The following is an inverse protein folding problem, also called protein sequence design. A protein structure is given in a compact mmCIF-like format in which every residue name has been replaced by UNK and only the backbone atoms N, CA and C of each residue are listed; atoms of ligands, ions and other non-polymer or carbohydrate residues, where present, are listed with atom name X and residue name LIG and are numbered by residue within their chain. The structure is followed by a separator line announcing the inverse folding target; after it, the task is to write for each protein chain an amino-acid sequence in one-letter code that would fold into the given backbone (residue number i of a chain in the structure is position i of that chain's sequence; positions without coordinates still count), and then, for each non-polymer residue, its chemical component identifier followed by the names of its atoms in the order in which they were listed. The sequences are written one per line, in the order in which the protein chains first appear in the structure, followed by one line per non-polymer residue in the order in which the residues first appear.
data_IF_979177835191
#
_entry.id   IF_979177835191
#
_cell.length_a   1.000
_cell.length_b   1.000
_cell.length_c   1.000
_cell.angle_alpha   90.00
_cell.angle_beta   90.00
_cell.angle_gamma   90.00
#
_symmetry.space_group_name_H-M   'P 1'
#
loop_
_entity.id
_entity.type
_entity.pdbx_description
1 polymer ?
#
# COMPACT_ATOMS: atom_id res chain seq x y z
N UNK A 1 54.68 34.65 2.66
CA UNK A 1 54.40 33.88 1.14
C UNK A 1 53.58 32.72 1.35
N UNK A 2 52.43 32.70 0.43
CA UNK A 2 51.32 32.50 0.10
C UNK A 2 50.72 31.40 0.34
N UNK A 3 49.06 31.70 0.57
CA UNK A 3 47.90 30.85 0.56
C UNK A 3 47.93 28.96 -0.19
N UNK A 4 46.93 28.82 0.41
CA UNK A 4 46.42 27.53 0.16
C UNK A 4 45.84 25.90 0.97
N UNK A 5 44.69 25.87 1.16
CA UNK A 5 43.69 25.35 0.69
C UNK A 5 43.82 23.90 0.10
N UNK A 6 43.66 22.87 0.70
CA UNK A 6 43.08 21.57 -0.06
C UNK A 6 41.76 21.46 0.20
N UNK A 7 40.30 21.80 -0.58
CA UNK A 7 39.45 21.01 -0.55
C UNK A 7 39.23 19.44 -0.89
N UNK A 8 38.26 18.87 -0.23
CA UNK A 8 37.46 17.76 -1.02
C UNK A 8 38.11 16.52 -1.01
N UNK A 9 37.90 15.64 -0.62
CA UNK A 9 38.40 14.56 -1.32
C UNK A 9 36.33 13.31 -0.87
N UNK A 10 35.98 13.89 -1.80
CA UNK A 10 34.17 12.31 -2.11
C UNK A 10 33.76 12.06 -1.26
N UNK A 11 32.76 11.57 -0.28
CA UNK A 11 31.78 12.64 -1.43
C UNK A 11 31.46 11.62 -3.05
N UNK A 12 31.37 10.46 -2.84
CA UNK A 12 30.92 9.31 -3.83
C UNK A 12 30.35 8.06 -3.71
N UNK A 13 29.65 7.63 -2.19
CA UNK A 13 29.79 5.98 -1.86
C UNK A 13 27.79 6.41 -2.55
N UNK A 14 27.18 7.02 -2.91
CA UNK A 14 25.39 7.39 -3.32
C UNK A 14 24.88 6.64 -4.64
N UNK A 15 26.06 6.50 -5.68
CA UNK A 15 26.12 6.65 -7.21
C UNK A 15 26.23 5.06 -7.90
N UNK A 16 26.00 4.24 -7.43
CA UNK A 16 25.33 2.64 -8.03
C UNK A 16 24.26 2.40 -7.56
N UNK A 17 23.12 2.38 -7.99
CA UNK A 17 22.28 1.24 -8.40
C UNK A 17 21.35 2.39 -9.50
N UNK A 18 21.05 1.76 -10.57
CA UNK A 18 19.98 1.76 -11.59
C UNK A 18 18.44 1.42 -11.32
N UNK A 19 18.34 0.52 -10.43
CA UNK A 19 17.28 0.21 -9.58
C UNK A 19 16.46 1.71 -9.13
N UNK A 20 17.23 2.45 -8.14
CA UNK A 20 17.25 3.95 -7.28
C UNK A 20 16.05 4.92 -8.24
N UNK A 21 16.41 5.07 -9.07
CA UNK A 21 15.82 6.09 -10.09
C UNK A 21 13.88 5.64 -9.79
N UNK A 22 13.81 4.36 -10.31
CA UNK A 22 12.43 4.26 -10.89
C UNK A 22 11.10 4.58 -9.04
N UNK A 23 11.84 3.84 -8.18
CA UNK A 23 11.23 3.94 -6.75
C UNK A 23 10.82 5.84 -6.23
N UNK A 24 11.94 6.28 -6.83
CA UNK A 24 11.86 7.18 -6.36
C UNK A 24 10.84 8.62 -7.23
N UNK A 25 10.60 7.98 -8.55
CA UNK A 25 9.84 8.72 -9.28
C UNK A 25 8.24 8.70 -8.73
N UNK A 26 7.93 6.97 -8.66
CA UNK A 26 6.57 6.84 -7.83
C UNK A 26 6.37 7.29 -6.67
N UNK A 27 7.49 7.33 -5.63
CA UNK A 27 7.04 8.31 -4.33
C UNK A 27 6.61 9.68 -4.58
N UNK A 28 7.73 10.25 -5.28
CA UNK A 28 7.35 11.72 -5.86
C UNK A 28 5.95 11.82 -6.29
N UNK A 29 5.28 11.53 -7.16
CA UNK A 29 4.66 10.91 -7.66
C UNK A 29 3.00 11.19 -6.94
N UNK A 30 3.10 10.20 -6.19
CA UNK A 30 2.55 9.94 -4.81
C UNK A 30 2.27 11.33 -3.90
N UNK A 31 3.00 11.80 -3.89
CA UNK A 31 3.70 12.99 -2.93
C UNK A 31 2.77 14.34 -3.36
N UNK A 32 3.50 14.10 -4.41
CA UNK A 32 2.58 15.22 -5.28
C UNK A 32 1.09 15.15 -5.87
N UNK A 33 0.58 13.71 -5.89
CA UNK A 33 -1.16 13.95 -5.93
C UNK A 33 -1.32 14.36 -4.75
N UNK A 34 -1.26 13.99 -3.44
CA UNK A 34 -1.33 14.31 -2.39
C UNK A 34 -1.38 15.58 -1.74
N UNK A 35 -0.28 16.19 -2.26
CA UNK A 35 -0.35 17.61 -2.07
C UNK A 35 -1.37 18.57 -2.71
N UNK A 36 -1.48 17.88 -4.38
CA UNK A 36 -2.65 18.98 -4.51
C UNK A 36 -4.04 18.22 -4.37
N UNK A 37 -4.39 16.82 -3.86
CA UNK A 37 -5.38 17.11 -3.06
C UNK A 37 -5.86 17.28 -1.89
N UNK A 38 -4.87 17.83 -1.13
CA UNK A 38 -4.35 18.02 0.16
C UNK A 38 -4.54 17.17 1.25
N UNK A 39 -4.82 15.78 1.00
CA UNK A 39 -4.98 14.83 1.46
C UNK A 39 -4.19 13.31 1.00
N UNK A 40 -3.94 12.63 1.85
CA UNK A 40 -3.27 11.23 1.25
C UNK A 40 -4.21 10.05 1.69
N UNK A 41 -5.21 9.43 0.28
CA UNK A 41 -5.65 8.11 0.12
C UNK A 41 -4.89 6.96 0.12
N UNK A 42 -5.03 6.22 0.85
CA UNK A 42 -4.05 4.96 0.83
C UNK A 42 -4.98 3.68 0.91
N UNK A 43 -5.47 2.75 0.04
CA UNK A 43 -6.11 1.64 0.10
C UNK A 43 -5.49 0.39 0.51
N UNK A 44 -5.72 -0.31 1.32
CA UNK A 44 -4.89 -1.37 1.65
C UNK A 44 -5.79 -2.42 1.96
N UNK A 45 -5.10 -3.49 1.92
CA UNK A 45 -5.60 -5.11 1.63
C UNK A 45 -4.92 -6.25 2.49
N UNK A 46 -5.21 -6.22 3.75
CA UNK A 46 -4.78 -7.55 4.02
C UNK A 46 -5.97 -9.05 4.37
N UNK A 47 -5.19 -9.87 3.77
CA UNK A 47 -5.67 -10.91 3.58
C UNK A 47 -5.71 -12.42 4.90
N UNK A 48 -5.02 -12.06 5.88
CA UNK A 48 -4.94 -13.08 7.06
C UNK A 48 -4.46 -12.11 8.14
N UNK A 49 -4.89 -13.09 9.45
CA UNK A 49 -4.72 -11.95 10.97
C UNK A 49 -3.11 -11.66 10.82
N UNK A 50 -2.39 -12.19 10.53
CA UNK A 50 -1.03 -11.80 10.09
C UNK A 50 -0.98 -10.65 9.44
N UNK A 51 -1.32 -10.24 8.56
CA UNK A 51 -1.41 -9.55 7.71
C UNK A 51 -2.17 -8.08 8.50
N UNK A 52 -3.04 -8.10 8.96
CA UNK A 52 -3.66 -7.51 9.71
C UNK A 52 -2.46 -6.73 10.72
N UNK A 53 -1.78 -7.49 11.98
CA UNK A 53 -0.83 -6.78 12.47
C UNK A 53 0.19 -6.08 12.16
N UNK A 54 0.68 -6.20 10.59
CA UNK A 54 1.85 -5.59 9.81
C UNK A 54 0.85 -4.43 9.07
N UNK A 55 -0.02 -4.36 8.63
CA UNK A 55 -0.62 -3.38 7.77
C UNK A 55 -1.17 -2.09 8.76
N UNK A 56 -1.81 -2.52 10.01
CA UNK A 56 -1.89 -1.44 11.38
C UNK A 56 -0.33 -0.65 11.82
N UNK A 57 0.37 -1.85 12.16
CA UNK A 57 1.59 -0.72 11.91
C UNK A 57 2.03 -0.32 11.11
N UNK A 58 2.14 -0.39 9.68
CA UNK A 58 2.04 0.55 8.61
C UNK A 58 1.19 1.59 8.81
N UNK A 59 0.15 1.55 8.90
CA UNK A 59 -0.98 2.75 9.14
C UNK A 59 -0.50 3.50 10.08
N UNK A 60 -0.23 3.00 11.32
CA UNK A 60 0.15 3.89 12.41
C UNK A 60 1.23 4.68 11.67
N UNK A 61 2.12 3.88 11.34
CA UNK A 61 3.76 4.88 10.90
C UNK A 61 3.68 5.73 9.42
N UNK A 62 2.47 5.53 8.87
CA UNK A 62 1.79 6.58 7.84
C UNK A 62 1.44 7.63 8.08
N UNK A 63 0.44 7.61 8.97
CA UNK A 63 -0.16 8.90 9.83
C UNK A 63 0.85 9.79 10.68
N UNK A 64 1.77 8.44 10.87
CA UNK A 64 3.17 9.99 12.09
C UNK A 64 3.62 10.38 11.52
N UNK A 65 4.13 9.89 10.17
CA UNK A 65 5.14 10.35 9.18
C UNK A 65 4.50 11.21 7.54
N UNK A 66 2.92 11.40 7.65
CA UNK A 66 2.63 12.17 6.30
C UNK A 66 2.76 13.76 6.76
N UNK A 67 2.76 14.09 5.69
CA UNK A 67 2.65 15.53 5.86
C UNK A 67 1.27 16.27 5.61
N UNK A 68 0.49 15.31 5.52
CA UNK A 68 -0.58 15.52 4.51
C UNK A 68 -1.68 14.31 6.01
N UNK A 69 -3.29 14.72 5.84
CA UNK A 69 -4.14 14.06 6.56
C UNK A 69 -4.49 12.47 5.80
N UNK A 70 -4.50 11.63 6.10
CA UNK A 70 -4.64 10.56 6.24
C UNK A 70 -5.89 9.46 5.97
N UNK A 71 -6.01 8.85 4.61
CA UNK A 71 -7.50 8.25 4.85
C UNK A 71 -7.27 7.01 4.29
N UNK A 72 -7.99 5.70 5.60
CA UNK A 72 -7.23 4.41 4.52
C UNK A 72 -9.36 3.75 4.61
N UNK A 73 -8.73 3.13 3.38
CA UNK A 73 -10.17 2.53 3.00
C UNK A 73 -9.74 0.63 2.48
N UNK A 74 -10.72 0.08 2.68
CA UNK A 74 -10.03 -0.96 1.81
C UNK A 74 -10.66 -2.76 2.82
N UNK A 75 -10.05 -3.56 3.12
CA UNK A 75 -10.05 -4.88 3.78
C UNK A 75 -8.90 -5.17 4.62
N UNK A 76 -9.69 -5.32 6.06
CA UNK A 76 -8.25 -5.59 7.48
C UNK A 76 -9.22 -6.31 8.52
N UNK A 77 -8.67 -6.42 9.51
CA UNK A 77 -9.08 -6.84 10.61
C UNK A 77 -9.16 -6.11 11.44
N UNK A 78 -9.52 -6.50 12.69
CA UNK A 78 -9.60 -5.46 14.15
C UNK A 78 -8.63 -4.31 14.01
N UNK A 79 -7.01 -4.82 13.86
CA UNK A 79 -6.46 -4.02 14.18
C UNK A 79 -5.84 -2.41 13.23
N UNK A 80 -6.60 -3.03 12.30
CA UNK A 80 -6.36 -2.48 11.36
C UNK A 80 -8.06 -1.21 11.11
N UNK A 81 -8.77 -1.60 11.82
CA UNK A 81 -9.72 -0.80 11.86
C UNK A 81 -9.64 0.28 13.03
N UNK A 82 -8.90 -0.44 14.32
CA UNK A 82 -8.32 0.73 15.36
C UNK A 82 -7.50 1.67 14.93
N UNK A 83 -6.95 1.73 14.00
CA UNK A 83 -6.28 2.72 12.86
C UNK A 83 -6.94 3.19 11.96
N UNK A 84 -8.09 3.06 12.11
CA UNK A 84 -9.35 4.34 11.22
C UNK A 84 -9.01 3.47 9.83
N UNK A 85 -9.03 1.97 9.66
CA UNK A 85 -9.99 1.64 8.39
C UNK A 85 -11.11 1.36 8.42
N UNK A 86 -11.92 2.15 7.30
CA UNK A 86 -13.02 1.03 6.97
C UNK A 86 -12.93 0.21 6.28
N UNK A 87 -13.83 -0.90 6.96
CA UNK A 87 -13.14 -2.38 6.22
C UNK A 87 -14.28 -2.51 5.21
N UNK A 88 -14.34 -2.45 4.22
CA UNK A 88 -15.05 -3.03 2.80
C UNK A 88 -16.21 -4.37 3.75
N UNK A 89 -15.82 -5.55 4.23
CA UNK A 89 -16.41 -6.64 4.38
C UNK A 89 -15.56 -7.52 5.58
N UNK A 90 -15.74 -8.19 6.68
CA UNK A 90 -15.09 -9.14 7.49
C UNK A 90 -14.00 -9.59 6.61
N UNK A 91 -12.47 -9.58 6.91
CA UNK A 91 -10.88 -9.76 6.65
C UNK A 91 -11.57 -11.48 6.40
N UNK A 92 -12.26 -12.13 7.08
CA UNK A 92 -12.53 -13.73 6.94
C UNK A 92 -12.72 -14.07 5.54
N UNK A 93 -13.99 -13.31 5.15
CA UNK A 93 -14.10 -13.52 3.94
C UNK A 93 -13.17 -13.69 2.34
N UNK A 94 -11.93 -12.90 2.51
CA UNK A 94 -10.77 -13.24 1.69
C UNK A 94 -9.78 -13.78 2.88
N UNK A 95 -9.58 -14.39 3.94
CA UNK A 95 -8.64 -15.19 5.00
C UNK A 95 -9.32 -16.65 4.64
N UNK A 96 -7.84 -16.95 3.38
CA UNK A 96 -8.02 -18.14 3.26
C UNK A 96 -6.74 -19.50 4.09
N UNK A 97 -7.47 -19.78 5.34
CA UNK A 97 -6.93 -21.37 6.29
C UNK A 97 -6.24 -21.99 5.21
N UNK A 98 -6.71 -22.42 4.04
CA UNK A 98 -5.69 -23.42 3.49
C UNK A 98 -5.82 -23.73 2.12
N UNK A 99 -5.05 -24.30 1.24
CA UNK A 99 -5.16 -24.56 -0.24
C UNK A 99 -6.57 -25.34 -0.80
N UNK A 100 -6.90 -26.37 -0.20
CA UNK A 100 -7.75 -27.09 0.10
C UNK A 100 -8.96 -27.00 0.51
N UNK A 101 -9.35 -25.60 1.49
CA UNK A 101 -11.08 -25.21 1.09
C UNK A 101 -11.20 -24.60 0.20
N UNK A 102 -10.50 -23.94 -1.01
CA UNK A 102 -10.66 -22.94 -1.44
C UNK A 102 -11.71 -23.04 -2.53
N UNK A 103 -11.55 -24.41 -3.33
CA UNK A 103 -12.96 -24.71 -3.65
C UNK A 103 -14.10 -24.38 -4.41
N UNK A 104 -14.93 -24.30 -2.93
CA UNK A 104 -16.05 -23.96 -3.06
C UNK A 104 -16.57 -22.09 -2.47
N UNK A 105 -15.03 -21.75 -2.59
CA UNK A 105 -15.22 -20.55 -2.38
C UNK A 105 -14.65 -19.45 -3.33
N UNK A 106 -14.26 -20.24 -4.61
CA UNK A 106 -13.87 -19.77 -5.25
C UNK A 106 -14.76 -18.29 -6.22
N UNK A 107 -16.24 -19.00 -6.29
CA UNK A 107 -16.92 -17.62 -6.33
C UNK A 107 -17.41 -16.71 -5.66
N UNK A 108 -17.29 -16.83 -4.02
CA UNK A 108 -17.05 -15.85 -3.01
C UNK A 108 -16.00 -14.80 -3.44
N UNK A 109 -14.94 -15.34 -3.52
CA UNK A 109 -13.43 -14.75 -3.53
C UNK A 109 -13.77 -13.81 -5.10
N UNK A 110 -14.01 -14.07 -5.95
CA UNK A 110 -14.77 -13.24 -7.23
C UNK A 110 -15.33 -12.53 -6.84
N UNK A 111 -16.62 -12.68 -6.30
CA UNK A 111 -17.25 -11.83 -6.04
C UNK A 111 -16.51 -10.52 -5.25
N UNK A 112 -15.90 -10.76 -4.20
CA UNK A 112 -15.13 -9.55 -2.94
C UNK A 112 -13.99 -9.25 -3.62
N UNK A 113 -13.16 -9.79 -4.53
CA UNK A 113 -12.84 -9.32 -5.72
C UNK A 113 -13.44 -8.05 -6.17
N UNK A 114 -14.22 -8.63 -7.14
CA UNK A 114 -15.14 -7.01 -8.04
C UNK A 114 -15.60 -6.24 -7.41
N UNK A 115 -16.04 -6.50 -5.81
CA UNK A 115 -16.51 -5.59 -4.90
C UNK A 115 -15.06 -4.34 -4.28
N UNK A 116 -14.08 -4.97 -4.32
CA UNK A 116 -13.19 -4.30 -3.55
C UNK A 116 -12.40 -3.40 -4.97
N UNK A 117 -12.54 -4.04 -6.23
CA UNK A 117 -12.09 -2.83 -7.12
C UNK A 117 -12.75 -1.70 -7.60
N UNK A 118 -14.50 -1.83 -7.61
CA UNK A 118 -15.30 -0.85 -7.42
C UNK A 118 -14.77 -0.05 -6.70
N UNK A 119 -14.84 -0.54 -4.98
CA UNK A 119 -14.36 0.03 -3.89
C UNK A 119 -13.19 1.36 -4.06
N UNK A 120 -12.15 0.28 -4.13
CA UNK A 120 -10.56 1.21 -4.53
C UNK A 120 -11.01 2.52 -5.56
N UNK A 121 -11.52 1.83 -6.93
CA UNK A 121 -11.73 2.83 -8.28
C UNK A 121 -12.73 4.66 -7.67
N UNK A 122 -14.05 4.15 -6.68
CA UNK A 122 -14.43 5.00 -6.29
C UNK A 122 -13.64 5.96 -4.82
N UNK A 123 -12.86 5.21 -4.78
CA UNK A 123 -11.93 6.07 -3.38
C UNK A 123 -11.08 6.50 -4.32
N UNK A 124 -10.68 6.39 -5.19
CA UNK A 124 -9.88 7.03 -5.81
C UNK A 124 -8.34 7.21 -5.27
N UNK A 125 -7.41 6.02 -4.58
CA UNK A 125 -6.53 6.32 -3.41
C UNK A 125 -5.49 6.67 -4.48
N UNK A 126 -4.29 7.44 -4.04
CA UNK A 126 -2.68 7.80 -4.55
C UNK A 126 -2.21 6.51 -4.54
N UNK A 127 -2.57 5.28 -3.21
CA UNK A 127 -1.11 4.18 -3.44
C UNK A 127 -2.33 3.25 -3.23
N UNK A 128 -2.23 2.25 -3.55
CA UNK A 128 -2.94 0.11 -2.82
C UNK A 128 -1.72 -0.36 -2.49
N UNK A 129 -1.45 -0.58 -1.03
CA UNK A 129 -0.94 -1.72 -0.28
C UNK A 129 -1.33 -2.97 -0.74
N UNK A 130 -0.94 -3.74 -0.93
CA UNK A 130 -1.51 -5.60 -0.48
C UNK A 130 -0.35 -6.04 0.66
N UNK A 131 -1.25 -6.78 1.83
CA UNK A 131 -0.47 -7.28 2.76
C UNK A 131 -0.89 -8.85 2.50
N UNK A 132 -0.26 -9.74 2.54
CA UNK A 132 0.00 -11.13 2.75
C UNK A 132 -1.58 -11.64 2.16
N UNK A 133 -1.12 -11.98 0.82
CA UNK A 133 -2.44 -12.76 -0.19
C UNK A 133 -2.34 -12.55 -1.36
N UNK A 134 -1.45 -13.97 -1.67
CA UNK A 134 -0.68 -13.74 -2.77
C UNK A 134 -1.70 -14.22 -4.02
N UNK A 135 -2.38 -15.25 -4.01
CA UNK A 135 -3.62 -14.90 -4.96
C UNK A 135 -4.59 -13.70 -5.05
N UNK A 136 -5.10 -13.52 -4.13
CA UNK A 136 -6.00 -12.07 -3.98
C UNK A 136 -5.43 -10.76 -4.40
N UNK A 137 -4.50 -10.67 -3.89
CA UNK A 137 -3.50 -9.50 -4.32
C UNK A 137 -3.24 -9.54 -5.66
N UNK A 138 -2.41 -10.37 -6.32
CA UNK A 138 -1.92 -10.20 -7.35
C UNK A 138 -3.37 -10.40 -8.74
N UNK A 139 -4.53 -10.60 -8.19
CA UNK A 139 -5.46 -10.58 -9.37
C UNK A 139 -5.96 -9.05 -9.06
N UNK A 140 -6.23 -8.55 -7.64
CA UNK A 140 -6.42 -7.14 -7.20
C UNK A 140 -5.73 -6.32 -8.27
N UNK A 141 -4.24 -6.67 -7.97
CA UNK A 141 -3.42 -5.73 -8.40
C UNK A 141 -3.18 -5.24 -10.41
N UNK A 142 -3.44 -6.84 -10.51
CA UNK A 142 -3.47 -6.81 -12.54
C UNK A 142 -4.49 -5.83 -12.98
N UNK A 143 -6.00 -6.35 -12.03
CA UNK A 143 -7.16 -5.23 -12.27
C UNK A 143 -6.74 -4.02 -12.30
N UNK A 144 -6.80 -3.64 -11.18
CA UNK A 144 -6.14 -1.92 -11.26
C UNK A 144 -5.03 -1.55 -12.47
N UNK A 145 -3.81 -1.85 -12.54
CA UNK A 145 -3.13 -1.78 -13.71
C UNK A 145 -4.06 -1.54 -15.42
N UNK A 146 -4.95 -1.84 -15.09
CA UNK A 146 -5.39 -1.64 -16.47
C UNK A 146 -6.01 -0.86 -16.80
N UNK A 147 -7.02 0.17 -15.67
CA UNK A 147 -7.25 1.08 -15.74
C UNK A 147 -6.52 2.65 -15.44
#
# INVERSE_FOLDING_TARGET
MRRASVRAVTANFWQRSAKARDLSTCSRRVIDMASRDGELRVFIVAGEVSGDSIASRLMASIKRISPYPVRFSGVGGALMYHEGLQSLFPMEDISVMGIFELLPYLNKIRIKLKETIEAALLFQPHVVVTVDSKGFSFRLLKHLKGY
#
